data_IF_885662215970
#
_entry.id   IF_885662215970
#
_cell.length_a   1.000
_cell.length_b   1.000
_cell.length_c   1.000
_cell.angle_alpha   90.00
_cell.angle_beta   90.00
_cell.angle_gamma   90.00
#
_symmetry.space_group_name_H-M   'P 1'
#
loop_
_entity.id
_entity.type
_entity.pdbx_description
1 polymer ?
#
# COMPACT_ATOMS: atom_id res chain seq x y z
N UNK A 1 8.35 40.89 -16.82
CA UNK A 1 7.53 40.17 -16.35
C UNK A 1 7.76 40.13 -15.16
N UNK A 2 6.81 40.64 -14.09
CA UNK A 2 7.28 40.72 -12.73
C UNK A 2 6.76 39.34 -12.09
N UNK A 3 7.44 38.20 -11.50
CA UNK A 3 7.46 37.28 -10.96
C UNK A 3 6.95 37.61 -9.23
N UNK A 4 6.01 37.52 -9.70
CA UNK A 4 4.76 37.58 -8.32
C UNK A 4 5.32 36.21 -7.42
N UNK A 5 5.36 36.27 -6.20
CA UNK A 5 5.79 34.98 -5.01
C UNK A 5 4.28 34.02 -5.30
N UNK A 6 4.03 32.98 -4.90
CA UNK A 6 3.10 32.51 -5.52
C UNK A 6 2.02 33.12 -4.18
N UNK A 7 0.70 32.85 -3.82
CA UNK A 7 -0.04 34.10 -2.79
C UNK A 7 0.41 33.46 -1.37
N UNK A 8 0.20 33.30 -0.30
CA UNK A 8 0.68 32.21 1.21
C UNK A 8 -0.52 31.21 1.08
N UNK A 9 -0.26 29.82 1.37
CA UNK A 9 -1.03 29.27 1.52
C UNK A 9 -2.39 29.83 2.82
N UNK A 10 -3.48 30.23 2.11
CA UNK A 10 -4.49 30.93 3.09
C UNK A 10 -4.61 30.02 4.36
N UNK A 11 -4.96 30.12 5.55
CA UNK A 11 -5.26 29.38 6.38
C UNK A 11 -6.42 28.94 6.05
N UNK A 12 -6.74 27.26 6.50
CA UNK A 12 -8.05 26.69 6.53
C UNK A 12 -8.83 27.11 7.16
N UNK A 13 -10.51 27.68 6.35
CA UNK A 13 -11.39 28.73 7.05
C UNK A 13 -11.78 28.12 8.33
N UNK A 14 -11.68 28.71 9.72
CA UNK A 14 -11.48 28.38 10.77
C UNK A 14 -13.52 27.85 11.22
N UNK A 15 -13.52 26.95 10.58
CA UNK A 15 -14.95 25.89 10.88
C UNK A 15 -14.28 24.62 11.45
N UNK A 16 -15.59 23.53 11.98
CA UNK A 16 -15.20 22.11 12.13
C UNK A 16 -15.41 21.57 10.73
N UNK A 17 -14.14 20.59 10.50
CA UNK A 17 -14.10 19.50 9.74
C UNK A 17 -15.66 18.47 9.42
N UNK A 18 -16.02 18.87 8.19
CA UNK A 18 -17.57 17.98 8.69
C UNK A 18 -17.51 16.74 8.02
N UNK A 19 -18.25 15.87 8.20
CA UNK A 19 -18.12 14.51 8.01
C UNK A 19 -19.60 14.08 7.56
N UNK A 20 -19.50 14.27 6.34
CA UNK A 20 -21.55 14.16 5.89
C UNK A 20 -21.32 12.88 4.74
N UNK A 21 -22.93 12.60 4.74
CA UNK A 21 -23.51 11.20 4.01
C UNK A 21 -22.97 11.48 2.29
N UNK A 22 -22.45 12.63 1.72
CA UNK A 22 -22.64 13.21 0.59
C UNK A 22 -21.49 13.25 0.27
N UNK A 23 -20.36 13.51 1.15
CA UNK A 23 -18.34 13.22 1.33
C UNK A 23 -18.27 11.97 0.94
N UNK A 24 -19.06 11.32 2.32
CA UNK A 24 -18.69 9.43 1.86
C UNK A 24 -19.08 9.27 0.42
N UNK A 25 -20.62 9.69 -0.08
CA UNK A 25 -20.76 8.88 -1.65
C UNK A 25 -19.93 9.30 -2.59
N UNK A 26 -19.27 10.90 -2.26
CA UNK A 26 -18.26 11.28 -3.05
C UNK A 26 -17.12 10.59 -3.26
N UNK A 27 -16.60 10.53 -2.25
CA UNK A 27 -15.10 9.32 -1.83
C UNK A 27 -15.32 8.40 -2.44
N UNK A 28 -16.47 7.57 -2.32
CA UNK A 28 -16.57 6.26 -2.76
C UNK A 28 -16.66 5.90 -4.69
N UNK A 29 -16.95 7.72 -4.78
CA UNK A 29 -17.56 7.65 -6.63
C UNK A 29 -15.87 8.02 -7.35
N UNK A 30 -15.11 8.90 -6.53
CA UNK A 30 -14.10 9.41 -6.67
C UNK A 30 -12.77 7.75 -6.56
N UNK A 31 -13.28 7.05 -5.79
CA UNK A 31 -11.84 5.83 -5.71
C UNK A 31 -12.18 4.56 -7.02
N UNK A 32 -13.68 4.84 -7.22
CA UNK A 32 -13.92 4.03 -8.55
C UNK A 32 -13.11 3.91 -9.83
N UNK A 33 -12.12 4.83 -10.38
CA UNK A 33 -11.11 4.61 -11.38
C UNK A 33 -9.68 3.63 -11.13
N UNK A 34 -9.90 3.41 -9.50
CA UNK A 34 -8.35 3.07 -9.00
C UNK A 34 -9.31 1.05 -8.71
N UNK A 35 -10.37 1.19 -8.97
CA UNK A 35 -10.86 -0.22 -8.47
C UNK A 35 -10.30 -1.56 -9.35
N UNK A 36 -10.15 -1.32 -10.46
CA UNK A 36 -9.95 -2.30 -11.52
C UNK A 36 -8.15 -2.80 -11.19
N UNK A 37 -7.35 -2.19 -10.82
CA UNK A 37 -6.11 -2.35 -10.34
C UNK A 37 -6.17 -3.13 -9.34
N UNK A 38 -6.79 -2.54 -8.25
CA UNK A 38 -6.86 -3.10 -6.65
C UNK A 38 -7.06 -4.91 -6.81
N UNK A 39 -8.67 -4.71 -7.92
CA UNK A 39 -8.99 -6.12 -7.85
C UNK A 39 -8.00 -7.35 -8.29
N UNK A 40 -7.45 -7.03 -9.72
CA UNK A 40 -6.54 -7.25 -9.76
C UNK A 40 -5.23 -7.80 -8.83
N UNK A 41 -4.99 -6.83 -7.96
CA UNK A 41 -3.83 -7.63 -6.94
C UNK A 41 -4.64 -7.93 -6.00
N UNK A 42 -5.96 -7.98 -5.42
CA UNK A 42 -6.62 -8.64 -4.66
C UNK A 42 -6.75 -9.58 -5.04
N UNK A 43 -7.17 -10.03 -6.74
CA UNK A 43 -7.15 -11.69 -6.88
C UNK A 43 -6.10 -12.36 -6.83
N UNK A 44 -4.78 -11.75 -7.20
CA UNK A 44 -3.26 -12.41 -6.99
C UNK A 44 -3.41 -12.68 -5.81
N UNK A 45 -3.57 -11.60 -4.55
CA UNK A 45 -3.35 -12.38 -3.67
C UNK A 45 -4.35 -13.23 -2.52
N UNK A 46 -5.46 -13.20 -3.12
CA UNK A 46 -6.18 -14.62 -2.90
C UNK A 46 -6.03 -16.13 -2.82
N UNK A 47 -5.33 -15.53 -4.28
CA UNK A 47 -4.93 -16.89 -5.17
C UNK A 47 -3.47 -17.16 -4.40
N UNK A 48 -2.43 -16.89 -4.14
CA UNK A 48 -1.75 -16.87 -3.36
C UNK A 48 -1.91 -17.44 -2.18
N UNK A 49 -2.99 -16.74 -1.59
CA UNK A 49 -3.45 -17.15 -0.14
C UNK A 49 -3.57 -19.08 0.07
N UNK A 50 -4.51 -19.48 -1.30
CA UNK A 50 -4.94 -20.90 -1.31
C UNK A 50 -3.78 -21.73 -1.70
N UNK A 51 -2.60 -20.87 -2.43
CA UNK A 51 -1.58 -21.88 -2.86
C UNK A 51 -0.87 -22.10 -1.60
N UNK A 52 -0.69 -21.27 -0.38
CA UNK A 52 0.22 -21.68 0.69
C UNK A 52 -0.81 -21.99 1.60
N UNK A 53 -1.76 -22.68 1.37
CA UNK A 53 -2.51 -23.57 2.13
C UNK A 53 -3.02 -22.69 3.31
N UNK A 54 -3.99 -21.46 3.06
CA UNK A 54 -4.26 -20.74 4.02
C UNK A 54 -5.89 -20.78 4.31
N UNK A 55 -6.69 -21.10 4.96
CA UNK A 55 -8.05 -21.29 5.21
C UNK A 55 -8.66 -19.82 4.62
N UNK A 56 -10.08 -20.12 4.11
CA UNK A 56 -10.41 -18.74 3.43
C UNK A 56 -10.76 -18.22 4.45
N UNK A 57 -11.25 -18.45 5.75
CA UNK A 57 -10.94 -17.37 7.37
C UNK A 57 -9.44 -16.48 7.58
N UNK A 58 -8.78 -17.62 7.54
CA UNK A 58 -7.43 -17.21 7.67
C UNK A 58 -7.01 -16.02 6.61
N UNK A 59 -7.23 -16.39 5.14
CA UNK A 59 -6.85 -15.21 4.14
C UNK A 59 -8.10 -13.76 4.58
N UNK A 60 -9.27 -13.95 5.04
CA UNK A 60 -10.10 -13.06 5.33
C UNK A 60 -9.47 -12.05 6.37
N UNK A 61 -8.97 -12.93 7.53
CA UNK A 61 -8.52 -11.99 8.93
C UNK A 61 -7.10 -11.38 8.68
N UNK A 62 -6.24 -12.48 8.14
CA UNK A 62 -5.17 -11.61 7.46
C UNK A 62 -5.44 -9.97 6.38
N UNK A 63 -6.39 -10.04 5.33
CA UNK A 63 -6.48 -8.87 4.66
C UNK A 63 -7.48 -7.89 5.41
N UNK A 64 -8.02 -8.33 6.47
CA UNK A 64 -8.45 -7.16 7.42
C UNK A 64 -7.40 -6.62 8.12
N UNK A 65 -6.91 -7.75 8.88
CA UNK A 65 -5.95 -6.76 10.28
C UNK A 65 -4.54 -6.51 9.30
N UNK A 66 -4.12 -6.75 8.58
CA UNK A 66 -3.29 -6.40 7.67
C UNK A 66 -2.94 -5.32 6.70
N UNK A 67 -4.18 -5.15 5.98
CA UNK A 67 -4.91 -4.34 4.75
C UNK A 67 -3.70 -3.66 4.33
N UNK A 68 -2.58 -3.98 3.72
CA UNK A 68 -1.37 -3.36 3.38
C UNK A 68 -0.76 -4.35 2.15
N UNK A 69 -1.34 -4.60 1.04
CA UNK A 69 -1.42 -5.44 0.07
C UNK A 69 0.04 -5.70 -0.03
N UNK A 70 1.06 -4.74 -0.49
CA UNK A 70 2.02 -5.23 -0.66
C UNK A 70 3.23 -5.99 0.59
N UNK A 71 3.06 -5.48 1.90
CA UNK A 71 3.62 -6.66 2.53
C UNK A 71 3.22 -7.67 2.88
N UNK A 72 1.98 -7.46 2.48
CA UNK A 72 1.25 -8.91 2.70
C UNK A 72 1.41 -9.89 1.92
N UNK A 73 1.61 -9.39 0.62
CA UNK A 73 2.07 -10.44 -0.84
C UNK A 73 3.31 -10.70 -0.39
N UNK A 74 4.61 -9.84 0.25
CA UNK A 74 5.75 -10.16 0.64
C UNK A 74 5.70 -11.22 1.51
N UNK A 75 4.67 -11.04 2.71
CA UNK A 75 4.57 -12.46 3.90
C UNK A 75 4.58 -13.22 3.72
N UNK A 76 3.81 -13.38 2.64
CA UNK A 76 2.72 -14.61 1.88
C UNK A 76 4.35 -15.32 1.12
N UNK A 77 4.69 -14.63 0.56
CA UNK A 77 6.31 -15.37 -0.43
C UNK A 77 7.11 -16.05 0.73
N UNK A 78 7.64 -15.17 1.76
CA UNK A 78 7.95 -15.94 2.97
C UNK A 78 7.55 -16.33 4.01
N UNK A 79 5.88 -16.94 3.87
CA UNK A 79 5.11 -17.70 4.77
C UNK A 79 5.91 -18.89 5.30
N UNK A 80 6.22 -19.00 6.43
CA UNK A 80 7.34 -20.24 6.63
C UNK A 80 5.90 -21.30 7.61
N UNK A 81 6.71 -22.64 6.51
CA UNK A 81 6.07 -24.22 7.56
C UNK A 81 6.72 -23.82 8.74
N UNK A 82 6.87 -23.23 9.28
CA UNK A 82 6.77 -23.62 10.72
C UNK A 82 7.26 -22.22 11.82
N UNK A 83 5.81 -21.88 11.96
CA UNK A 83 6.40 -20.27 12.98
C UNK A 83 7.57 -20.79 14.17
N UNK A 84 8.49 -20.20 14.00
CA UNK A 84 9.62 -19.76 15.13
C UNK A 84 9.38 -18.46 15.04
N UNK A 85 9.75 -17.88 16.21
CA UNK A 85 10.00 -16.60 17.03
C UNK A 85 10.99 -16.07 16.30
N UNK A 86 11.69 -16.27 15.27
CA UNK A 86 12.65 -15.93 14.11
C UNK A 86 11.77 -15.48 13.43
N UNK A 87 11.05 -16.60 12.71
CA UNK A 87 10.30 -16.13 11.61
C UNK A 87 9.08 -15.09 11.53
N UNK A 88 8.42 -15.16 12.83
CA UNK A 88 7.40 -13.77 13.50
C UNK A 88 8.42 -12.51 13.40
N UNK A 89 9.55 -12.53 14.06
CA UNK A 89 10.44 -11.29 14.24
C UNK A 89 10.05 -10.68 12.73
N UNK A 90 10.87 -11.43 11.94
CA UNK A 90 11.37 -11.43 10.44
C UNK A 90 10.06 -11.09 10.16
N UNK A 91 9.04 -11.91 9.59
CA UNK A 91 7.59 -11.10 9.25
C UNK A 91 7.11 -9.75 9.67
N UNK A 92 7.44 -9.31 10.81
CA UNK A 92 7.15 -8.56 11.75
C UNK A 92 8.29 -7.49 10.89
N UNK A 93 9.30 -7.21 10.79
CA UNK A 93 10.11 -6.47 10.31
C UNK A 93 10.07 -6.02 8.91
N UNK A 94 9.44 -7.34 8.06
CA UNK A 94 9.39 -6.85 6.80
C UNK A 94 7.93 -5.64 6.62
N UNK A 95 6.95 -6.24 7.32
CA UNK A 95 5.82 -5.85 7.64
C UNK A 95 5.99 -4.27 8.05
N UNK A 96 6.82 -3.92 8.87
CA UNK A 96 7.18 -2.65 9.25
C UNK A 96 8.03 -2.01 8.56
N UNK A 97 9.04 -2.25 7.54
CA UNK A 97 9.83 -1.66 6.73
C UNK A 97 8.67 -1.53 5.72
N UNK A 98 7.98 -2.20 4.94
CA UNK A 98 7.57 -1.73 3.97
C UNK A 98 6.38 -0.97 4.57
N UNK A 99 6.10 -1.39 5.56
CA UNK A 99 4.85 -0.07 6.01
C UNK A 99 5.33 1.50 6.48
N UNK A 100 6.41 1.27 6.84
CA UNK A 100 7.00 2.96 7.13
C UNK A 100 6.41 3.74 6.66
N UNK A 101 6.24 3.75 5.35
CA UNK A 101 5.47 5.52 4.59
C UNK A 101 4.15 5.46 5.13
N UNK A 102 3.24 4.70 5.52
CA UNK A 102 1.98 4.45 6.16
C UNK A 102 2.05 5.77 7.50
N UNK A 103 3.13 5.38 8.03
CA UNK A 103 3.24 6.63 9.19
C UNK A 103 3.05 8.21 8.85
N UNK A 104 4.17 7.99 7.45
CA UNK A 104 4.14 9.64 6.82
C UNK A 104 3.11 9.87 6.27
N UNK A 105 2.00 9.07 5.73
CA UNK A 105 1.32 9.39 4.51
C UNK A 105 -0.03 10.06 5.71
N UNK A 106 -0.07 9.09 6.73
CA UNK A 106 -1.14 9.35 7.97
C UNK A 106 -1.05 10.58 8.50
N UNK A 107 0.32 10.97 9.04
CA UNK A 107 0.94 11.88 9.43
C UNK A 107 0.53 13.10 8.99
N UNK A 108 0.23 13.27 7.09
CA UNK A 108 -0.11 14.54 7.09
C UNK A 108 -1.72 14.67 6.54
N UNK A 109 -2.26 13.39 7.16
CA UNK A 109 -4.03 13.71 7.27
C UNK A 109 -4.00 14.58 8.78
N UNK A 110 -3.29 14.55 9.36
CA UNK A 110 -3.21 15.52 11.47
C UNK A 110 -3.84 16.97 11.08
N UNK A 111 -3.47 17.71 10.17
CA UNK A 111 -3.77 19.27 9.72
C UNK A 111 -5.10 18.96 9.05
N UNK A 112 -5.96 17.70 8.41
CA UNK A 112 -7.05 17.89 8.13
C UNK A 112 -8.65 17.40 9.44
N UNK A 113 -7.95 16.50 9.96
CA UNK A 113 -9.00 15.56 10.65
C UNK A 113 -8.49 15.13 12.35
N UNK A 114 -7.17 16.32 12.49
CA UNK A 114 -6.73 16.26 13.91
C UNK A 114 -7.58 16.48 14.74
N UNK A 115 -8.81 17.45 14.18
CA UNK A 115 -9.85 17.63 15.07
C UNK A 115 -11.43 17.22 15.35
N UNK A 116 -11.01 15.99 14.64
CA UNK A 116 -12.67 15.05 14.90
C UNK A 116 -12.56 14.36 15.99
N UNK A 117 -13.37 13.77 16.23
CA UNK A 117 -13.49 13.18 17.56
C UNK A 117 -12.79 11.29 17.77
N UNK A 118 -12.55 10.96 18.82
CA UNK A 118 -11.51 9.93 19.09
C UNK A 118 -11.54 8.64 18.23
N UNK A 119 -13.16 8.67 18.24
CA UNK A 119 -13.81 7.40 17.49
C UNK A 119 -13.30 7.29 16.34
N UNK A 120 -13.02 8.32 15.16
CA UNK A 120 -12.76 8.16 14.48
C UNK A 120 -11.47 7.31 13.79
N UNK A 121 -11.10 7.88 15.07
CA UNK A 121 -8.96 7.13 14.51
C UNK A 121 -8.55 5.97 14.32
N UNK A 122 -9.42 4.90 14.53
CA UNK A 122 -9.71 3.54 14.59
C UNK A 122 -9.98 2.97 12.59
N UNK A 123 -10.86 3.87 12.12
CA UNK A 123 -11.03 4.19 11.02
C UNK A 123 -9.90 4.31 10.09
N UNK A 124 -8.90 4.99 10.43
CA UNK A 124 -7.65 5.21 10.05
C UNK A 124 -6.73 3.90 9.84
N UNK A 125 -7.05 3.10 10.43
CA UNK A 125 -6.90 1.76 9.82
C UNK A 125 -7.08 0.77 8.20
N UNK A 126 -7.83 1.40 7.98
CA UNK A 126 -8.44 1.24 6.65
C UNK A 126 -7.80 1.99 5.46
N UNK A 127 -6.31 3.29 6.35
CA UNK A 127 -5.94 4.13 5.36
C UNK A 127 -5.43 3.34 4.18
N UNK A 128 -5.21 3.70 2.44
CA UNK A 128 -4.65 2.93 1.55
C UNK A 128 -3.84 4.11 0.97
N UNK A 129 -3.10 3.80 0.18
CA UNK A 129 -1.87 5.01 -0.82
C UNK A 129 -2.68 5.25 -1.86
N UNK A 130 -4.15 4.58 -2.27
CA UNK A 130 -5.14 5.26 -3.02
C UNK A 130 -6.02 5.85 -2.50
N UNK A 131 -6.74 5.70 -1.19
CA UNK A 131 -7.55 6.52 -0.85
C UNK A 131 -6.74 7.71 0.09
N UNK A 132 -6.06 7.75 0.56
CA UNK A 132 -5.13 8.81 0.45
C UNK A 132 -4.87 9.78 -0.53
N UNK A 133 -4.77 9.35 -1.50
CA UNK A 133 -4.16 10.38 -2.62
C UNK A 133 -5.55 10.64 -3.59
N UNK A 134 -6.44 9.97 -3.41
CA UNK A 134 -8.24 10.66 -3.80
C UNK A 134 -8.06 11.49 -2.90
N UNK A 135 -8.43 11.38 -1.46
CA UNK A 135 -8.73 12.76 -0.54
C UNK A 135 -7.94 14.06 -0.34
N UNK A 136 -6.65 13.48 -0.64
CA UNK A 136 -5.57 14.78 -0.42
C UNK A 136 -5.90 15.52 -1.51
N UNK A 137 -6.13 15.13 -2.69
CA UNK A 137 -6.86 15.66 -4.01
C UNK A 137 -7.87 16.73 -4.09
N UNK A 138 -8.85 15.30 -3.43
CA UNK A 138 -9.92 16.82 -3.00
C UNK A 138 -9.60 17.72 -2.31
N UNK A 139 -8.90 17.56 -1.21
CA UNK A 139 -8.54 18.59 -0.33
C UNK A 139 -7.66 19.79 -0.88
N UNK A 140 -6.35 19.23 -2.20
CA UNK A 140 -5.85 20.23 -2.44
C UNK A 140 -7.03 21.29 -3.50
N UNK A 141 -7.62 20.65 -4.04
CA UNK A 141 -8.74 21.43 -4.99
C UNK A 141 -9.50 22.11 -4.25
N UNK A 142 -9.42 21.93 -2.63
CA UNK A 142 -10.49 22.93 -2.09
C UNK A 142 -11.63 22.54 -1.35
N UNK A 143 -11.64 21.26 -0.98
CA UNK A 143 -12.42 20.09 -0.26
C UNK A 143 -12.47 20.21 0.93
N UNK A 144 -13.39 20.27 1.97
CA UNK A 144 -13.28 20.49 3.29
C UNK A 144 -13.97 19.04 3.77
N UNK A 145 -14.69 18.30 3.09
CA UNK A 145 -15.55 17.18 3.85
C UNK A 145 -14.62 15.70 4.07
N UNK A 146 -14.44 15.25 5.08
CA UNK A 146 -13.37 14.74 5.52
C UNK A 146 -14.55 12.91 5.38
N UNK A 147 -15.83 13.22 5.17
CA UNK A 147 -16.53 12.09 4.97
C UNK A 147 -15.77 11.31 3.06
N UNK A 148 -15.10 12.28 2.64
CA UNK A 148 -14.60 11.91 1.10
C UNK A 148 -13.84 11.11 1.74
N UNK A 149 -12.90 11.02 2.64
CA UNK A 149 -11.74 10.32 3.30
C UNK A 149 -12.14 8.68 3.20
N UNK A 150 -13.28 8.47 4.45
CA UNK A 150 -14.15 7.53 4.59
C UNK A 150 -15.02 6.82 3.50
N UNK A 151 -15.11 7.60 2.69
CA UNK A 151 -16.07 7.05 1.44
C UNK A 151 -15.26 6.19 0.54
N UNK A 152 -14.11 6.96 0.49
CA UNK A 152 -12.90 5.99 -0.88
C UNK A 152 -12.42 4.96 -0.35
N UNK A 153 -12.07 4.93 1.03
CA UNK A 153 -11.21 3.88 2.21
C UNK A 153 -11.91 2.75 2.11
N UNK A 154 -13.60 3.15 2.67
CA UNK A 154 -14.88 1.81 2.54
C UNK A 154 -14.81 0.98 1.30
N UNK A 155 -14.99 1.95 0.14
CA UNK A 155 -15.00 1.05 -0.85
C UNK A 155 -13.54 0.50 -1.19
N UNK A 156 -12.78 0.97 -0.97
CA UNK A 156 -11.31 0.36 -1.43
C UNK A 156 -11.27 -0.45 -0.68
N UNK A 157 -11.43 -0.90 0.47
CA UNK A 157 -11.16 -2.25 1.58
C UNK A 157 -12.18 -2.73 1.39
N UNK A 158 -13.74 -2.71 0.70
CA UNK A 158 -14.71 -3.30 0.62
C UNK A 158 -14.27 -4.34 -0.90
N UNK A 159 -13.69 -3.55 -2.46
CA UNK A 159 -13.59 -4.29 -3.07
C UNK A 159 -12.20 -5.03 -2.95
N UNK A 160 -10.99 -4.59 -1.93
CA UNK A 160 -9.88 -5.47 -1.62
C UNK A 160 -10.79 -7.22 -0.73
N UNK A 161 -11.19 -7.25 0.23
CA UNK A 161 -11.97 -8.40 1.27
C UNK A 161 -12.53 -9.06 0.00
N UNK A 162 -13.42 -8.09 -1.03
CA UNK A 162 -14.19 -9.76 -1.91
C UNK A 162 -13.58 -10.13 -3.04
N UNK A 163 -12.44 -9.04 -3.31
CA UNK A 163 -11.87 -9.61 -4.71
C UNK A 163 -10.64 -10.54 -4.41
N UNK A 164 -10.40 -10.42 -2.82
CA UNK A 164 -9.54 -11.60 -2.20
C UNK A 164 -9.96 -12.73 -1.94
N UNK A 165 -11.34 -12.97 -1.65
CA UNK A 165 -12.33 -13.90 -1.01
C UNK A 165 -12.64 -14.68 -2.71
N UNK A 166 -12.91 -13.36 -3.88
CA UNK A 166 -12.65 -14.68 -5.35
C UNK A 166 -11.37 -14.60 -5.46
N UNK A 167 -10.32 -14.66 -5.39
CA UNK A 167 -9.26 -14.98 -5.96
C UNK A 167 -8.81 -16.19 -5.13
N UNK A 168 -8.80 -15.90 -3.97
CA UNK A 168 -8.98 -17.32 -2.75
C UNK A 168 -9.45 -18.42 -3.60
N UNK A 169 -10.96 -18.53 -3.60
CA UNK A 169 -12.12 -19.82 -4.84
C UNK A 169 -11.62 -19.62 -5.78
N UNK A 170 -10.90 -18.79 -7.09
CA UNK A 170 -10.23 -19.62 -8.03
C UNK A 170 -9.41 -20.08 -8.19
N UNK A 171 -7.81 -19.95 -6.67
CA UNK A 171 -6.93 -20.55 -6.62
C UNK A 171 -7.32 -21.71 -6.08
N UNK A 172 -7.81 -22.05 -5.28
CA UNK A 172 -8.25 -23.34 -4.47
C UNK A 172 -8.93 -24.28 -5.88
N UNK A 173 -9.82 -23.60 -6.32
CA UNK A 173 -10.07 -24.91 -7.94
C UNK A 173 -9.12 -25.14 -8.80
N UNK A 174 -7.98 -24.98 -8.26
CA UNK A 174 -6.37 -25.24 -9.55
C UNK A 174 -5.47 -26.24 -8.87
N UNK A 175 -6.28 -27.50 -9.34
CA UNK A 175 -5.59 -28.83 -8.73
C UNK A 175 -3.80 -28.84 -9.21
N UNK A 176 -3.45 -27.99 -10.36
CA UNK A 176 -2.35 -28.14 -10.65
C UNK A 176 -1.98 -26.47 -10.74
N UNK A 177 -1.44 -26.00 -9.66
CA UNK A 177 -0.74 -24.48 -9.64
C UNK A 177 0.01 -24.13 -11.42
N UNK A 178 1.21 -24.92 -11.49
CA UNK A 178 2.28 -24.95 -12.46
C UNK A 178 1.67 -24.91 -13.81
N UNK A 179 0.38 -25.54 -13.95
CA UNK A 179 0.01 -25.75 -15.45
C UNK A 179 -0.60 -24.67 -15.88
N UNK A 180 -1.07 -23.43 -15.09
CA UNK A 180 -1.89 -22.42 -15.08
C UNK A 180 -1.18 -21.07 -14.97
N UNK A 181 0.19 -21.74 -14.37
CA UNK A 181 1.44 -19.89 -14.47
C UNK A 181 0.99 -19.27 -13.07
N UNK A 182 0.43 -20.24 -12.07
CA UNK A 182 -0.27 -19.56 -10.70
C UNK A 182 1.13 -18.95 -10.15
N UNK A 183 2.12 -19.98 -9.87
CA UNK A 183 3.36 -19.95 -9.53
C UNK A 183 3.99 -18.43 -10.16
N UNK A 184 3.86 -17.84 -11.04
CA UNK A 184 4.27 -16.93 -11.73
C UNK A 184 3.63 -15.44 -10.92
N UNK A 185 2.18 -15.55 -10.17
CA UNK A 185 1.56 -14.29 -10.36
C UNK A 185 2.00 -13.20 -9.36
N UNK A 186 3.31 -14.04 -8.52
CA UNK A 186 4.03 -12.84 -7.61
C UNK A 186 5.22 -12.01 -8.10
N UNK A 187 6.08 -12.70 -9.32
CA UNK A 187 6.61 -12.32 -9.81
C UNK A 187 6.08 -11.56 -11.25
N UNK A 188 5.21 -11.56 -11.93
CA UNK A 188 4.48 -10.89 -12.66
C UNK A 188 3.56 -9.64 -12.18
N UNK A 189 3.53 -9.76 -11.18
CA UNK A 189 2.51 -8.39 -10.31
C UNK A 189 3.73 -7.53 -10.02
N UNK A 190 4.58 -8.53 -9.33
CA UNK A 190 5.98 -6.81 -8.88
C UNK A 190 6.62 -6.06 -9.95
N UNK A 191 6.68 -7.18 -11.18
CA UNK A 191 7.07 -6.86 -12.88
C UNK A 191 6.52 -5.68 -13.33
N UNK A 192 4.90 -6.14 -13.02
CA UNK A 192 4.32 -5.17 -13.73
C UNK A 192 3.53 -4.18 -12.57
N UNK A 193 3.87 -3.77 -11.47
CA UNK A 193 3.60 -2.78 -10.49
C UNK A 193 5.25 -1.87 -10.80
N UNK A 194 6.06 -2.27 -11.60
CA UNK A 194 7.62 -1.12 -11.93
C UNK A 194 6.98 -0.16 -12.80
N UNK A 195 5.96 -0.69 -13.81
CA UNK A 195 5.78 0.15 -15.00
C UNK A 195 5.04 1.71 -14.84
N UNK A 196 3.91 1.73 -13.76
CA UNK A 196 3.08 2.64 -13.73
C UNK A 196 4.51 3.60 -12.38
N UNK A 197 5.22 2.56 -12.05
CA UNK A 197 6.25 3.94 -11.48
C UNK A 197 7.47 4.60 -12.15
N UNK A 198 7.31 4.23 -13.23
CA UNK A 198 8.64 4.41 -14.46
C UNK A 198 8.56 6.14 -14.55
N UNK A 199 9.52 6.74 -14.18
CA UNK A 199 9.99 8.09 -13.80
C UNK A 199 10.96 8.53 -14.74
N UNK A 200 11.42 7.87 -15.44
CA UNK A 200 12.93 7.94 -16.44
C UNK A 200 13.96 7.37 -16.13
N UNK A 201 15.25 7.21 -16.31
CA UNK A 201 16.45 6.26 -15.98
C UNK A 201 17.26 7.23 -14.68
N UNK A 202 16.95 8.74 -14.21
CA UNK A 202 17.63 8.71 -13.81
C UNK A 202 16.77 8.04 -12.32
N UNK A 203 15.35 8.32 -12.19
CA UNK A 203 14.57 8.20 -11.14
C UNK A 203 14.96 6.48 -10.77
N UNK A 204 15.05 5.98 -11.95
CA UNK A 204 15.43 4.10 -11.38
C UNK A 204 16.80 3.95 -10.34
N UNK A 205 17.64 5.18 -10.27
CA UNK A 205 18.92 4.54 -9.84
C UNK A 205 18.59 4.04 -8.25
N UNK A 206 18.16 4.75 -7.54
CA UNK A 206 17.81 4.25 -5.98
C UNK A 206 16.98 2.43 -6.47
N UNK A 207 16.75 2.44 -7.29
CA UNK A 207 15.86 1.05 -7.49
C UNK A 207 16.79 -0.40 -7.56
N UNK A 208 17.57 0.31 -8.98
CA UNK A 208 19.02 -0.47 -8.99
C UNK A 208 19.87 -0.50 -8.09
N UNK A 209 20.14 0.64 -7.27
CA UNK A 209 21.13 0.43 -6.31
C UNK A 209 20.37 -0.42 -5.27
N UNK A 210 18.86 -0.58 -4.71
CA UNK A 210 18.23 -1.44 -3.40
C UNK A 210 18.53 -2.95 -4.51
N UNK A 211 17.98 -3.07 -5.36
CA UNK A 211 18.55 -4.50 -5.96
C UNK A 211 19.69 -5.00 -6.24
N UNK A 212 21.14 -4.29 -6.26
CA UNK A 212 22.29 -4.45 -6.29
C UNK A 212 22.41 -5.20 -5.11
N UNK A 213 21.81 -4.48 -4.11
CA UNK A 213 21.97 -4.48 -2.36
C UNK A 213 21.72 -5.78 -1.99
N UNK A 214 20.09 -5.54 -2.26
CA UNK A 214 19.43 -7.04 -2.16
C UNK A 214 19.95 -8.26 -2.82
N UNK A 215 20.27 -8.54 -3.70
CA UNK A 215 21.07 -9.78 -4.85
C UNK A 215 22.46 -10.04 -3.29
N UNK A 216 23.61 -8.79 -3.34
CA UNK A 216 24.27 -9.17 -2.70
C UNK A 216 24.41 -9.98 -1.40
N UNK A 217 23.27 -9.05 -0.62
CA UNK A 217 22.90 -9.54 0.67
C UNK A 217 22.20 -10.71 0.74
N UNK A 218 21.76 -11.06 0.28
CA UNK A 218 20.96 -12.34 -0.43
C UNK A 218 21.70 -13.78 -0.56
N UNK A 219 22.83 -13.75 -1.26
CA UNK A 219 24.17 -14.14 -1.61
C UNK A 219 24.96 -14.09 -0.26
N UNK A 220 24.94 -13.32 0.54
CA UNK A 220 26.32 -13.51 1.50
C UNK A 220 25.38 -14.37 3.36
N UNK A 221 24.26 -13.54 3.01
CA UNK A 221 23.86 -13.88 4.32
C UNK A 221 22.05 -14.78 4.26
N UNK A 222 21.72 -14.50 3.67
CA UNK A 222 20.45 -15.50 3.30
C UNK A 222 19.32 -14.46 3.81
N UNK A 223 18.10 -15.28 3.81
CA UNK A 223 17.16 -15.63 4.54
C UNK A 223 16.41 -13.73 3.98
N UNK A 224 15.86 -12.92 4.99
CA UNK A 224 15.09 -11.95 4.73
C UNK A 224 15.55 -10.58 4.90
N UNK A 225 17.28 -10.71 5.30
CA UNK A 225 17.71 -9.36 5.22
C UNK A 225 18.10 -8.66 4.34
N UNK A 226 17.94 -8.98 3.23
CA UNK A 226 18.09 -8.43 1.73
C UNK A 226 17.16 -7.71 1.42
N UNK A 227 15.76 -7.77 2.60
CA UNK A 227 14.79 -7.19 1.41
C UNK A 227 14.77 -5.47 2.46
N UNK A 228 15.58 -5.21 3.94
CA UNK A 228 15.41 -4.33 4.88
C UNK A 228 16.77 -3.85 3.79
N UNK A 229 18.35 -4.52 3.65
CA UNK A 229 19.48 -3.45 3.18
C UNK A 229 19.16 -3.08 2.10
N UNK A 230 18.44 -3.92 1.29
CA UNK A 230 17.80 -3.14 0.07
C UNK A 230 16.88 -1.64 0.31
N UNK A 231 16.02 -1.91 1.07
CA UNK A 231 15.35 -0.77 1.42
C UNK A 231 15.79 0.60 2.01
N UNK A 232 16.81 0.28 3.20
CA UNK A 232 18.00 1.54 3.60
C UNK A 232 18.34 1.75 2.13
N UNK A 233 19.11 0.80 1.63
CA UNK A 233 20.36 1.52 0.38
C UNK A 233 19.15 2.39 -0.92
N UNK A 234 18.82 1.76 -0.99
CA UNK A 234 17.68 2.95 -1.76
C UNK A 234 17.10 3.80 -1.55
N UNK A 235 16.67 4.11 -0.25
CA UNK A 235 16.33 5.34 0.78
C UNK A 235 17.26 5.97 0.86
N UNK A 236 18.65 5.54 1.06
CA UNK A 236 20.02 6.55 1.03
C UNK A 236 20.09 7.42 -0.16
N UNK A 237 20.02 6.55 -0.96
CA UNK A 237 20.35 6.79 -2.55
C UNK A 237 19.05 7.72 -3.47
N UNK A 238 17.93 7.33 -3.19
CA UNK A 238 17.11 8.26 -3.24
C UNK A 238 17.23 9.27 -2.50
N UNK A 239 17.29 9.77 -1.31
CA UNK A 239 17.34 10.98 -0.28
C UNK A 239 18.33 11.87 -1.19
N UNK A 240 19.79 11.12 -1.31
CA UNK A 240 20.85 12.07 -2.10
C UNK A 240 20.49 12.36 -2.89
N UNK A 241 19.81 12.10 -4.16
CA UNK A 241 19.46 12.29 -4.90
C UNK A 241 18.65 13.14 -4.97
N UNK A 242 17.74 13.78 -4.00
CA UNK A 242 16.70 14.59 -4.51
C UNK A 242 17.15 15.99 -3.57
N UNK A 243 18.55 15.87 -2.62
CA UNK A 243 19.21 16.72 -1.62
C UNK A 243 19.70 17.80 -3.02
N UNK A 244 20.22 17.21 -4.07
CA UNK A 244 21.07 17.93 -5.07
C UNK A 244 20.62 18.26 -6.22
N UNK A 245 18.59 18.82 -6.18
CA UNK A 245 18.20 19.03 -7.01
C UNK A 245 16.92 20.85 -6.40
N UNK A 246 17.44 21.05 -4.68
CA UNK A 246 17.55 22.16 -3.98
C UNK A 246 19.08 22.71 -4.02
#
# INVERSE_FOLDING_TARGET
MTTHPPPPLSDPPAGPVPVTGAGFLLGARLALPVAPGMIAIALATGATAARIGLSAIENLVMCATMFASSSQLVAMELWPQRFTPGAVLALALIALTINARMLLITATLRPWMGGLPGWIYPVLHITSDPSWIVSMRYRNEGGRDAGVFFGASVLLVSVWLASTQVGYLLGALVTDPKRWGIDLVMPVFFAAMVVPLWRGRRAALPWLVAGAVALVVERLVGGWSFIVAGAIAGAVTGGLMDDRRD
#
